data_IF_948015548387
#
_entry.id   IF_948015548387
#
_cell.length_a   1.000
_cell.length_b   1.000
_cell.length_c   1.000
_cell.angle_alpha   90.00
_cell.angle_beta   90.00
_cell.angle_gamma   90.00
#
_symmetry.space_group_name_H-M   'P 1'
#
loop_
_entity.id
_entity.type
_entity.pdbx_description
1 polymer ?
#
# COMPACT_ATOMS: atom_id res chain seq x y z
N UNK A 1 -24.24 -16.71 35.30
CA UNK A 1 -24.31 -17.22 33.86
C UNK A 1 -23.68 -15.99 33.61
N UNK A 2 -22.83 -15.43 34.11
CA UNK A 2 -21.87 -14.15 33.46
C UNK A 2 -21.12 -14.74 32.46
N UNK A 3 -20.30 -15.36 32.87
CA UNK A 3 -18.89 -16.02 31.98
C UNK A 3 -19.27 -16.56 30.62
N UNK A 4 -19.61 -17.25 30.31
CA UNK A 4 -19.63 -17.82 29.16
C UNK A 4 -19.74 -16.61 28.10
N UNK A 5 -20.62 -15.34 28.05
CA UNK A 5 -20.37 -14.94 26.99
C UNK A 5 -19.17 -13.77 26.82
N UNK A 6 -18.82 -13.58 28.19
CA UNK A 6 -17.31 -12.62 28.21
C UNK A 6 -16.44 -13.36 27.58
N UNK A 7 -16.42 -14.60 27.95
CA UNK A 7 -15.26 -15.33 27.36
C UNK A 7 -15.43 -15.70 25.84
N UNK A 8 -16.89 -15.79 25.20
CA UNK A 8 -16.86 -16.00 23.75
C UNK A 8 -16.56 -14.57 23.11
N UNK A 9 -16.61 -13.14 24.20
CA UNK A 9 -17.00 -12.07 22.87
C UNK A 9 -14.88 -12.07 23.08
N UNK A 10 -14.06 -12.09 24.13
CA UNK A 10 -13.21 -12.16 24.40
C UNK A 10 -12.50 -12.94 22.92
N UNK A 11 -12.46 -14.21 22.56
CA UNK A 11 -12.41 -15.12 21.74
C UNK A 11 -12.61 -14.72 20.17
N UNK A 12 -13.66 -14.10 19.94
CA UNK A 12 -14.00 -13.29 18.89
C UNK A 12 -13.09 -11.89 19.04
N UNK A 13 -12.73 -11.57 20.07
CA UNK A 13 -11.98 -10.28 19.68
C UNK A 13 -10.27 -11.04 19.43
N UNK A 14 -9.91 -11.83 20.46
CA UNK A 14 -8.80 -12.62 19.84
C UNK A 14 -8.23 -12.77 18.35
N UNK A 15 -9.81 -13.59 17.64
CA UNK A 15 -9.39 -14.34 16.25
C UNK A 15 -9.73 -13.08 14.93
N UNK A 16 -10.19 -12.32 15.56
CA UNK A 16 -10.41 -10.56 14.98
C UNK A 16 -9.03 -10.08 14.94
N UNK A 17 -7.90 -10.18 15.78
CA UNK A 17 -6.78 -9.30 15.96
C UNK A 17 -6.14 -10.55 15.24
N UNK A 18 -5.72 -11.23 15.30
CA UNK A 18 -5.16 -12.38 14.87
C UNK A 18 -5.44 -12.23 12.90
N UNK A 19 -6.35 -12.39 13.06
CA UNK A 19 -6.67 -11.97 10.87
C UNK A 19 -6.17 -11.40 11.00
N UNK A 20 -6.44 -10.09 11.72
CA UNK A 20 -6.04 -8.49 11.25
C UNK A 20 -4.35 -8.42 11.43
N UNK A 21 -3.65 -9.11 12.55
CA UNK A 21 -2.23 -9.03 13.02
C UNK A 21 -1.99 -10.43 11.46
N UNK A 22 -2.24 -11.47 10.93
CA UNK A 22 -1.99 -12.25 10.00
C UNK A 22 -1.79 -11.89 8.66
N UNK A 23 -3.28 -10.76 8.24
CA UNK A 23 -3.20 -9.57 6.83
C UNK A 23 -1.94 -8.43 6.92
N UNK A 24 -1.56 -8.26 8.88
CA UNK A 24 -0.13 -7.39 8.48
C UNK A 24 1.15 -8.39 8.16
N UNK A 25 0.93 -9.31 8.77
CA UNK A 25 2.21 -10.39 8.94
C UNK A 25 2.06 -10.81 6.93
N UNK A 26 1.77 -11.26 6.31
CA UNK A 26 1.01 -11.80 5.57
C UNK A 26 1.43 -10.78 4.32
N UNK A 27 2.37 -10.21 3.74
CA UNK A 27 2.53 -8.79 2.24
C UNK A 27 1.18 -9.49 1.19
N UNK A 28 0.11 -9.02 0.85
CA UNK A 28 -0.51 -9.20 0.08
C UNK A 28 -0.01 -9.74 -0.96
N UNK A 29 -0.82 -10.98 -1.68
CA UNK A 29 -0.21 -11.59 -3.23
C UNK A 29 -0.96 -11.03 -4.04
N UNK A 30 -0.27 -9.64 -4.61
CA UNK A 30 -0.51 -8.42 -6.14
C UNK A 30 -0.48 -9.36 -6.93
N UNK A 31 -1.69 -9.01 -8.00
CA UNK A 31 -1.17 -9.58 -9.29
C UNK A 31 -0.40 -8.58 -10.10
N UNK A 32 0.01 -9.19 -11.23
CA UNK A 32 1.10 -8.43 -12.37
C UNK A 32 0.41 -6.55 -12.39
N UNK A 33 0.73 -5.49 -12.12
CA UNK A 33 0.40 -4.49 -12.39
C UNK A 33 0.84 -4.70 -14.14
N UNK A 34 -0.26 -4.33 -14.62
CA UNK A 34 0.06 -3.80 -16.50
C UNK A 34 0.88 -3.39 -16.59
N UNK A 35 1.62 -2.46 -15.95
CA UNK A 35 3.10 -1.97 -16.42
C UNK A 35 3.98 -1.34 -14.94
N UNK A 36 5.18 -1.84 -15.05
CA UNK A 36 6.20 -1.84 -13.81
C UNK A 36 7.48 -1.86 -14.12
N UNK A 37 8.53 -1.13 -13.76
CA UNK A 37 9.64 -0.91 -13.97
C UNK A 37 10.58 -1.63 -13.34
N UNK A 38 11.84 -2.39 -14.03
CA UNK A 38 12.50 -3.21 -13.22
C UNK A 38 14.10 -2.12 -12.89
N UNK A 39 13.86 -1.76 -11.48
CA UNK A 39 15.40 -0.90 -11.49
C UNK A 39 16.39 -1.37 -11.44
N UNK A 40 17.82 -1.16 -11.19
CA UNK A 40 19.13 -1.80 -11.38
C UNK A 40 19.33 -2.13 -10.33
N UNK A 41 18.76 -1.94 -9.04
CA UNK A 41 19.30 -2.89 -7.67
C UNK A 41 18.27 -3.93 -7.36
N UNK A 42 17.03 -4.56 -8.83
CA UNK A 42 16.51 -4.85 -8.30
C UNK A 42 15.07 -4.75 -7.33
N UNK A 43 14.69 -3.98 -7.36
CA UNK A 43 13.56 -2.62 -6.99
C UNK A 43 12.34 -2.86 -8.49
N UNK A 44 11.28 -2.84 -7.89
CA UNK A 44 10.07 -2.66 -8.80
C UNK A 44 9.28 -1.37 -8.62
N UNK A 45 9.61 -0.12 -9.52
CA UNK A 45 8.35 1.09 -9.55
C UNK A 45 7.61 0.32 -10.25
N UNK A 46 6.33 0.67 -9.50
CA UNK A 46 5.01 0.75 -10.40
C UNK A 46 4.48 2.50 -10.07
N UNK A 47 4.22 2.62 -11.31
CA UNK A 47 3.45 4.16 -11.60
C UNK A 47 2.84 4.29 -10.75
N UNK A 48 1.86 5.55 -10.38
CA UNK A 48 0.39 5.67 -9.92
C UNK A 48 0.10 7.07 -10.15
N UNK A 49 -1.19 7.24 -10.57
CA UNK A 49 -2.12 8.62 -11.28
C UNK A 49 -3.26 9.16 -10.69
N UNK A 50 -3.64 9.92 -9.86
CA UNK A 50 -4.46 10.01 -9.08
C UNK A 50 -5.70 10.07 -9.90
N UNK A 51 -6.94 9.32 -9.92
CA UNK A 51 -7.86 9.14 -10.85
C UNK A 51 -9.22 8.50 -9.80
N UNK A 52 -10.60 8.71 -10.35
CA UNK A 52 -11.72 8.61 -9.45
C UNK A 52 -11.24 6.40 -9.75
N UNK A 53 -11.29 5.81 -8.63
CA UNK A 53 -11.67 4.41 -9.13
C UNK A 53 -12.78 3.82 -9.02
N UNK A 54 -14.10 3.45 -10.12
CA UNK A 54 -15.36 3.56 -9.86
C UNK A 54 -15.30 1.99 -9.33
N UNK A 55 -16.49 2.30 -8.59
CA UNK A 55 -16.62 0.82 -7.42
C UNK A 55 -17.13 -0.95 -8.78
N UNK A 56 -17.44 -0.65 -10.02
CA UNK A 56 -17.92 -1.32 -11.07
C UNK A 56 -16.65 -1.39 -11.79
N UNK A 57 -15.13 -0.99 -11.06
CA UNK A 57 -14.20 -1.48 -11.93
C UNK A 57 -13.82 -2.62 -12.16
N UNK A 58 -13.16 -3.45 -13.19
CA UNK A 58 -12.83 -4.80 -13.57
C UNK A 58 -11.07 -4.75 -13.43
N UNK A 59 -10.80 -5.78 -12.44
CA UNK A 59 -9.48 -5.71 -12.54
C UNK A 59 -8.54 -5.07 -11.69
N UNK A 60 -7.49 -4.71 -11.97
CA UNK A 60 -6.07 -4.13 -11.10
C UNK A 60 -6.30 -2.38 -11.24
N UNK A 61 -5.82 -1.78 -10.37
CA UNK A 61 -5.80 0.04 -10.46
C UNK A 61 -4.90 0.07 -9.79
N UNK A 62 -3.59 0.50 -9.52
CA UNK A 62 -3.24 1.36 -9.06
C UNK A 62 -3.24 2.87 -9.33
N UNK A 63 -3.62 3.64 -7.68
CA UNK A 63 -4.27 5.05 -7.66
C UNK A 63 -3.18 5.65 -6.65
N UNK A 64 -3.15 7.01 -7.07
CA UNK A 64 -2.35 7.85 -6.08
C UNK A 64 -4.09 8.65 -5.45
N UNK A 65 -3.78 8.74 -4.23
CA UNK A 65 -4.59 9.61 -3.54
C UNK A 65 -3.97 10.36 -2.70
N UNK A 66 -4.77 11.12 -2.30
CA UNK A 66 -4.69 12.66 -1.38
C UNK A 66 -5.66 12.28 -0.21
N UNK A 67 -4.97 12.22 0.91
CA UNK A 67 -5.67 12.47 2.45
C UNK A 67 -5.57 13.96 3.53
N UNK A 68 -6.49 14.34 3.80
CA UNK A 68 -6.31 15.54 4.62
C UNK A 68 -6.43 15.01 6.34
N UNK A 69 -5.25 15.12 6.73
CA UNK A 69 -6.05 14.14 8.34
C UNK A 69 -5.28 15.56 9.21
N UNK A 70 -6.11 15.81 10.09
CA UNK A 70 -5.64 17.03 11.30
C UNK A 70 -4.61 18.20 10.92
N UNK A 71 -4.86 18.44 9.40
CA UNK A 71 -3.98 19.70 8.76
C UNK A 71 -3.44 18.97 8.18
N UNK A 72 -2.65 17.85 8.49
CA UNK A 72 -1.38 17.16 7.83
C UNK A 72 -2.38 16.55 5.99
N UNK A 73 -1.19 17.05 4.88
CA UNK A 73 -1.29 16.21 3.48
C UNK A 73 -0.71 15.06 3.90
N UNK A 74 -1.46 13.40 3.67
CA UNK A 74 -0.49 12.40 3.40
C UNK A 74 -1.33 11.81 1.85
N UNK A 75 -0.14 11.67 1.26
CA UNK A 75 -0.35 11.29 0.03
C UNK A 75 -0.28 9.61 0.29
N UNK A 76 -0.91 8.80 -0.46
CA UNK A 76 -1.23 7.02 -0.55
C UNK A 76 -0.81 6.75 -1.88
N UNK A 77 0.02 5.32 -2.11
CA UNK A 77 -0.10 4.93 -3.69
C UNK A 77 -1.49 3.43 -3.02
N UNK A 78 -2.12 3.53 -3.63
CA UNK A 78 -3.66 2.40 -3.15
C UNK A 78 -3.70 1.21 -4.33
N UNK A 79 -3.58 0.19 -4.08
CA UNK A 79 -4.07 -1.12 -4.88
C UNK A 79 -5.50 -1.12 -4.99
N UNK A 80 -5.90 -1.01 -6.11
CA UNK A 80 -7.77 -1.75 -5.87
C UNK A 80 -7.71 -2.91 -6.87
N UNK A 81 -8.51 -3.57 -6.41
CA UNK A 81 -9.04 -4.97 -7.16
C UNK A 81 -10.59 -4.67 -7.24
N UNK A 82 -11.00 -4.93 -8.61
CA UNK A 82 -12.32 -4.81 -9.01
C UNK A 82 -13.11 -3.57 -8.19
N UNK A 83 -12.37 -2.83 -8.52
CA UNK A 83 -13.24 -1.16 -7.86
C UNK A 83 -12.95 -1.22 -6.54
N UNK A 84 -12.89 -2.29 -5.52
CA UNK A 84 -12.49 -1.97 -4.27
C UNK A 84 -10.36 -1.91 -3.65
N UNK A 85 -10.44 -1.19 -3.20
CA UNK A 85 -9.24 -0.38 -2.54
C UNK A 85 -8.80 -2.32 -1.95
N UNK A 86 -7.59 -2.75 -1.77
CA UNK A 86 -6.95 -3.41 -1.05
C UNK A 86 -5.60 -3.53 -0.26
N UNK A 87 -5.18 -2.81 -0.52
CA UNK A 87 -3.76 -2.20 -0.31
C UNK A 87 -3.48 -1.23 -0.19
N UNK A 88 -2.64 -0.32 0.76
CA UNK A 88 -2.61 1.27 0.70
C UNK A 88 -0.84 1.43 1.48
N UNK A 89 -0.22 1.97 0.90
CA UNK A 89 1.12 2.71 0.74
C UNK A 89 1.08 3.84 1.03
N UNK A 90 1.14 4.47 1.83
CA UNK A 90 1.20 5.52 2.71
C UNK A 90 2.78 6.47 2.50
N UNK A 91 3.27 7.84 2.06
CA UNK A 91 3.94 8.62 2.48
C UNK A 91 4.16 9.11 4.12
N UNK A 92 5.09 8.36 4.78
CA UNK A 92 5.30 8.16 6.02
C UNK A 92 6.01 9.63 6.70
N UNK A 93 7.25 10.21 5.53
CA UNK A 93 7.88 10.91 5.92
C UNK A 93 8.43 11.47 4.61
N UNK A 94 8.89 12.72 4.68
CA UNK A 94 9.50 13.81 3.22
C UNK A 94 11.29 13.33 3.67
N UNK A 95 11.43 12.44 2.48
CA UNK A 95 13.10 12.22 2.15
C UNK A 95 13.48 13.72 1.30
N UNK A 96 13.17 13.66 0.37
CA UNK A 96 13.65 14.79 0.03
C UNK A 96 12.62 15.52 -0.96
N UNK A 97 12.82 16.43 -1.47
CA UNK A 97 12.10 17.32 -1.80
C UNK A 97 12.67 18.30 -3.20
N UNK A 98 12.02 17.91 -4.59
CA UNK A 98 12.75 18.61 -5.65
C UNK A 98 11.80 19.38 -6.39
N UNK A 99 12.00 20.08 -7.66
CA UNK A 99 11.07 21.13 -8.48
C UNK A 99 10.53 19.89 -9.03
N UNK A 100 10.20 18.60 -9.14
CA UNK A 100 9.50 18.19 -9.80
C UNK A 100 8.53 17.11 -9.13
N UNK A 101 9.01 17.31 -7.33
CA UNK A 101 7.96 16.89 -6.59
C UNK A 101 8.54 16.34 -5.05
N UNK A 102 7.89 15.51 -4.99
CA UNK A 102 8.21 15.13 -3.58
C UNK A 102 8.68 13.64 -3.19
N UNK A 103 9.99 13.60 -2.68
CA UNK A 103 10.02 11.50 -2.25
C UNK A 103 9.85 11.40 -0.88
N UNK A 104 8.87 10.45 -0.64
CA UNK A 104 8.45 10.67 0.63
C UNK A 104 8.78 8.93 0.99
N UNK A 105 9.21 8.59 2.16
CA UNK A 105 9.49 7.20 3.01
C UNK A 105 8.09 6.36 2.88
N UNK A 106 8.60 5.57 2.25
CA UNK A 106 6.98 4.61 2.85
C UNK A 106 7.01 3.63 3.35
N UNK A 107 5.63 2.40 3.43
CA UNK A 107 5.85 1.11 3.75
C UNK A 107 5.02 0.18 3.37
N UNK A 108 4.81 -1.24 3.56
CA UNK A 108 3.99 -2.10 3.44
C UNK A 108 4.56 -2.97 2.89
N UNK A 109 4.17 -4.15 2.52
CA UNK A 109 4.60 -5.37 1.65
C UNK A 109 3.74 -5.94 0.68
N UNK A 110 3.95 -6.16 -0.54
CA UNK A 110 3.49 -6.91 -1.76
C UNK A 110 4.57 -8.13 -1.61
N UNK A 111 3.94 -9.45 -1.91
CA UNK A 111 4.17 -10.45 -2.79
C UNK A 111 3.98 -10.09 -4.15
N UNK A 112 5.24 -10.37 -5.46
CA UNK A 112 5.00 -10.12 -6.71
C UNK A 112 6.08 -11.05 -6.98
N UNK A 113 5.12 -12.56 -7.90
CA UNK A 113 5.89 -13.49 -8.44
C UNK A 113 6.49 -14.35 -7.67
N UNK A 114 6.21 -14.68 -6.42
CA UNK A 114 6.06 -15.52 -5.21
C UNK A 114 7.86 -14.74 -4.49
N UNK A 115 8.19 -13.34 -4.99
CA UNK A 115 9.15 -12.13 -4.66
C UNK A 115 8.37 -11.40 -2.88
N UNK A 116 8.78 -11.56 -2.21
CA UNK A 116 8.74 -10.48 -0.86
C UNK A 116 9.07 -9.39 -1.63
N UNK A 117 8.18 -8.11 -1.43
CA UNK A 117 8.50 -7.01 -1.79
C UNK A 117 8.32 -6.18 -0.50
N UNK A 118 9.18 -4.87 0.03
CA UNK A 118 8.76 -3.85 0.84
C UNK A 118 8.33 -2.59 0.12
N UNK A 119 7.37 -1.70 0.13
CA UNK A 119 7.80 -0.45 -0.29
C UNK A 119 8.46 0.35 0.26
N UNK A 120 9.42 0.92 -0.36
CA UNK A 120 10.57 1.58 0.29
C UNK A 120 10.28 3.40 0.16
N UNK A 121 9.57 3.80 -1.04
CA UNK A 121 9.49 5.33 -1.60
C UNK A 121 8.20 5.43 -2.21
N UNK A 122 7.80 7.15 -1.82
CA UNK A 122 6.37 7.09 -2.89
C UNK A 122 7.21 8.45 -3.06
N UNK A 123 7.21 8.85 -4.32
CA UNK A 123 7.61 9.71 -5.70
C UNK A 123 5.69 10.42 -5.64
N UNK A 124 5.96 11.73 -5.47
CA UNK A 124 4.41 12.46 -5.92
C UNK A 124 5.06 13.69 -6.52
N UNK A 125 4.85 14.09 -8.13
CA UNK A 125 5.11 15.28 -8.61
C UNK A 125 4.60 16.20 -7.96
N UNK A 126 5.12 17.28 -8.36
CA UNK A 126 4.69 19.18 -8.04
C UNK A 126 3.16 19.11 -7.93
N UNK A 127 2.10 17.90 -8.88
CA UNK A 127 0.75 18.87 -9.16
C UNK A 127 0.14 17.65 -8.10
N UNK A 128 0.41 16.59 -7.94
CA UNK A 128 -0.30 15.73 -6.94
C UNK A 128 -0.66 15.08 -7.89
N UNK A 129 -0.71 15.09 -9.20
CA UNK A 129 -1.46 13.80 -10.40
C UNK A 129 -1.08 12.49 -10.36
N UNK A 130 0.39 12.45 -10.41
CA UNK A 130 0.81 11.46 -10.51
C UNK A 130 2.21 11.11 -9.80
N UNK A 131 3.07 9.72 -9.80
CA UNK A 131 3.97 9.53 -9.02
C UNK A 131 4.50 8.45 -9.35
N UNK A 132 5.14 7.61 -8.01
CA UNK A 132 5.19 6.22 -8.51
C UNK A 132 6.02 5.90 -7.04
N UNK A 133 5.47 4.61 -6.39
CA UNK A 133 6.11 3.78 -5.50
C UNK A 133 7.24 2.98 -5.78
N UNK A 134 8.07 2.41 -5.00
CA UNK A 134 9.24 1.93 -5.45
C UNK A 134 8.89 0.97 -4.47
N UNK A 135 9.43 -0.34 -4.72
CA UNK A 135 9.42 -2.15 -4.00
C UNK A 135 10.59 -2.00 -3.97
N UNK A 136 11.26 -2.40 -2.87
CA UNK A 136 12.37 -3.08 -2.53
C UNK A 136 12.41 -4.79 -1.91
N UNK A 137 13.17 -5.64 -2.83
CA UNK A 137 13.19 -7.05 -2.29
C UNK A 137 13.30 -7.40 -0.79
N UNK A 138 12.11 -7.89 -0.39
CA UNK A 138 12.80 -8.48 1.14
C UNK A 138 13.91 -9.38 1.22
N UNK A 139 15.36 -9.30 1.47
CA UNK A 139 16.31 -10.01 1.86
C UNK A 139 15.66 -10.87 3.06
N UNK A 140 15.31 -12.30 2.09
CA UNK A 140 15.51 -13.17 3.47
C UNK A 140 16.49 -13.64 3.76
N UNK A 141 16.63 -13.58 5.35
CA UNK A 141 18.00 -13.93 5.88
C UNK A 141 18.01 -15.40 6.55
#
# INVERSE_FOLDING_TARGET
MRDARFRQYFWIFIVVLAAVLLKIRIGGSVPYPTSYDKLPGGEIRVHVTAKAVPSDSVGEAWNLEKHVQNGQVIYTANLYMNGHEQLLFPGIGVKQKTPEGVLYASNGKIRFNGQDYEAVDLFVNRDGSAGYIDFAKVKTS
#
